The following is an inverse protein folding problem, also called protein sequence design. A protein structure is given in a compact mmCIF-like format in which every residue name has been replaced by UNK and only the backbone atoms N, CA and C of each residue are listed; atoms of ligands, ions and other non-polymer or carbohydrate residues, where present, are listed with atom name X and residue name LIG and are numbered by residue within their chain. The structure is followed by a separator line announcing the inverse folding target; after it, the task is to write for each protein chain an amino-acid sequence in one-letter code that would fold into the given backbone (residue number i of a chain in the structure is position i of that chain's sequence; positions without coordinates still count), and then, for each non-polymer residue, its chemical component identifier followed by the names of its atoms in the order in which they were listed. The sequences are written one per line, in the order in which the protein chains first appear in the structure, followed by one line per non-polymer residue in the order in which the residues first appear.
data_IF_698770889489
#
_entry.id   IF_698770889489
#
_cell.length_a   1.000
_cell.length_b   1.000
_cell.length_c   1.000
_cell.angle_alpha   90.00
_cell.angle_beta   90.00
_cell.angle_gamma   90.00
#
_symmetry.space_group_name_H-M   'P 1'
#
loop_
_entity.id
_entity.type
_entity.pdbx_description
1 polymer ?
#
# COMPACT_ATOMS: atom_id res chain seq x y z
N UNK A 1 25.74 6.83 -16.72
CA UNK A 1 24.53 7.71 -16.88
C UNK A 1 23.29 7.77 -15.99
N UNK A 2 23.39 8.92 -15.71
CA UNK A 2 22.30 9.69 -14.23
C UNK A 2 21.22 9.59 -15.02
N UNK A 3 20.53 8.89 -14.79
CA UNK A 3 18.57 8.35 -15.08
C UNK A 3 17.90 9.72 -14.12
N UNK A 4 17.38 10.81 -14.76
CA UNK A 4 16.74 11.60 -14.26
C UNK A 4 15.24 10.49 -14.25
N UNK A 5 14.71 10.56 -13.17
CA UNK A 5 13.54 10.09 -12.48
C UNK A 5 12.41 11.32 -12.91
N UNK A 6 11.27 10.58 -13.48
CA UNK A 6 10.16 11.49 -14.20
C UNK A 6 9.25 11.40 -12.74
N UNK A 7 9.37 12.76 -12.07
CA UNK A 7 8.29 13.31 -10.86
C UNK A 7 6.83 13.12 -11.08
N UNK A 8 6.84 12.94 -12.01
CA UNK A 8 4.92 12.75 -12.18
C UNK A 8 4.33 11.62 -12.53
N UNK A 9 4.96 10.48 -12.31
CA UNK A 9 4.57 9.05 -12.43
C UNK A 9 3.35 8.90 -11.46
N UNK A 10 2.95 9.36 -10.31
CA UNK A 10 1.94 9.25 -9.40
C UNK A 10 0.96 10.25 -9.71
N UNK A 11 1.11 11.37 -10.67
CA UNK A 11 -0.08 11.86 -10.76
C UNK A 11 -0.97 11.24 -12.09
N UNK A 12 -2.40 11.04 -12.21
CA UNK A 12 -2.41 10.24 -13.56
C UNK A 12 -2.72 11.66 -14.10
N UNK A 13 -2.73 10.97 -15.31
CA UNK A 13 -2.76 11.81 -16.52
C UNK A 13 -4.53 12.36 -16.55
N UNK A 14 -4.15 13.40 -16.91
CA UNK A 14 -5.65 14.79 -17.11
C UNK A 14 -6.14 14.21 -18.74
N UNK A 15 -6.59 13.23 -18.95
CA UNK A 15 -7.07 13.28 -20.53
C UNK A 15 -8.57 13.79 -20.99
N UNK A 16 -9.33 14.36 -19.94
CA UNK A 16 -10.10 14.76 -20.38
C UNK A 16 -10.78 16.28 -19.88
N UNK A 17 -9.52 17.33 -20.30
CA UNK A 17 -9.28 18.74 -20.37
C UNK A 17 -9.07 18.89 -18.39
N UNK A 18 -9.38 19.02 -17.42
CA UNK A 18 -9.60 19.46 -16.20
C UNK A 18 -9.44 18.09 -15.28
N UNK A 19 -10.19 17.15 -16.33
CA UNK A 19 -10.58 15.83 -15.59
C UNK A 19 -8.81 14.58 -16.28
N UNK A 20 -9.09 13.39 -14.47
CA UNK A 20 -8.71 12.41 -15.23
C UNK A 20 -9.40 11.35 -15.57
N UNK A 21 -9.19 10.52 -16.00
CA UNK A 21 -9.83 9.23 -16.28
C UNK A 21 -11.06 8.81 -15.82
N UNK A 22 -10.80 8.62 -13.95
CA UNK A 22 -10.94 8.08 -13.67
C UNK A 22 -12.52 9.08 -12.87
N UNK A 23 -12.37 10.32 -12.43
CA UNK A 23 -13.02 11.44 -12.58
C UNK A 23 -13.95 11.72 -13.34
N UNK A 24 -13.47 12.00 -14.30
CA UNK A 24 -14.66 11.70 -15.41
C UNK A 24 -15.37 10.53 -15.78
N UNK A 25 -15.18 9.23 -15.22
CA UNK A 25 -16.29 8.22 -15.11
C UNK A 25 -16.89 8.66 -14.56
N UNK A 26 -16.71 9.00 -12.82
CA UNK A 26 -17.31 9.55 -11.78
C UNK A 26 -18.74 10.04 -12.21
N UNK A 27 -17.95 11.30 -12.83
CA UNK A 27 -19.06 12.41 -13.50
C UNK A 27 -20.20 11.73 -14.73
N UNK A 28 -19.74 10.72 -15.74
CA UNK A 28 -20.04 10.56 -16.07
C UNK A 28 -21.37 9.36 -16.06
N UNK A 29 -20.82 8.74 -15.08
CA UNK A 29 -21.54 7.47 -14.00
C UNK A 29 -22.74 7.75 -13.65
N UNK A 30 -22.46 8.72 -12.50
CA UNK A 30 -23.13 10.07 -11.84
C UNK A 30 -23.74 10.70 -12.61
N UNK A 31 -23.71 11.40 -13.51
CA UNK A 31 -24.89 11.76 -14.48
C UNK A 31 -26.13 10.74 -14.88
N UNK A 32 -25.11 9.89 -15.57
CA UNK A 32 -26.30 8.60 -16.04
C UNK A 32 -27.02 7.75 -14.60
N UNK A 33 -26.63 7.78 -13.92
CA UNK A 33 -27.26 7.15 -13.04
C UNK A 33 -28.76 8.49 -12.29
N UNK A 34 -28.29 10.02 -12.34
CA UNK A 34 -29.43 10.37 -12.00
C UNK A 34 -30.16 10.63 -13.26
N UNK A 35 -30.28 10.50 -14.09
CA UNK A 35 -30.60 10.21 -15.06
C UNK A 35 -31.58 9.08 -15.25
N UNK A 36 -31.21 8.28 -15.25
CA UNK A 36 -32.15 6.51 -15.06
C UNK A 36 -33.02 7.15 -13.53
N UNK A 37 -32.94 7.52 -12.53
CA UNK A 37 -33.71 8.15 -11.74
C UNK A 37 -34.78 8.69 -12.09
N UNK A 38 -34.13 9.81 -12.46
CA UNK A 38 -35.13 10.85 -13.38
C UNK A 38 -36.29 10.10 -14.14
N UNK A 39 -35.97 9.46 -15.28
CA UNK A 39 -36.59 8.68 -15.88
C UNK A 39 -37.46 7.49 -15.65
N UNK A 40 -37.36 6.91 -13.85
CA UNK A 40 -37.32 5.79 -13.48
C UNK A 40 -38.40 6.47 -12.21
N UNK A 41 -38.32 7.82 -11.33
CA UNK A 41 -38.82 7.82 -9.44
C UNK A 41 -39.70 9.21 -10.15
N UNK A 42 -39.49 9.93 -12.04
CA UNK A 42 -39.93 11.33 -12.39
C UNK A 42 -39.66 12.58 -11.42
N UNK A 43 -39.72 13.31 -11.35
CA UNK A 43 -39.31 14.63 -11.07
C UNK A 43 -39.67 14.50 -9.43
N UNK A 44 -40.49 14.73 -8.82
CA UNK A 44 -41.30 14.64 -7.42
C UNK A 44 -40.19 13.42 -6.84
N UNK A 45 -40.61 12.05 -7.14
CA UNK A 45 -40.20 11.14 -5.76
C UNK A 45 -38.14 11.10 -6.50
N UNK A 46 -37.91 11.60 -7.56
CA UNK A 46 -36.94 11.71 -7.87
C UNK A 46 -35.50 12.22 -7.17
N UNK A 47 -36.22 13.70 -7.13
CA UNK A 47 -35.11 15.36 -6.64
C UNK A 47 -33.73 14.43 -5.54
N UNK A 48 -34.86 13.67 -4.71
CA UNK A 48 -34.44 13.48 -3.29
C UNK A 48 -32.83 12.13 -3.68
N UNK A 49 -33.03 11.38 -4.48
CA UNK A 49 -32.34 10.26 -4.58
C UNK A 49 -31.16 10.99 -5.21
N UNK A 50 -31.38 11.65 -6.41
CA UNK A 50 -31.06 12.36 -7.32
C UNK A 50 -29.92 13.13 -7.01
N UNK A 51 -30.75 14.18 -5.73
CA UNK A 51 -29.62 14.99 -5.03
C UNK A 51 -28.52 14.66 -4.67
N UNK A 52 -28.96 13.09 -3.76
CA UNK A 52 -27.97 12.23 -3.21
C UNK A 52 -26.73 11.78 -3.78
N UNK A 53 -26.96 11.39 -5.20
CA UNK A 53 -26.26 10.54 -6.25
C UNK A 53 -25.82 11.81 -6.60
N UNK A 54 -26.09 12.58 -7.18
CA UNK A 54 -25.10 13.95 -7.60
C UNK A 54 -24.44 14.49 -6.92
N UNK A 55 -24.66 15.00 -5.48
CA UNK A 55 -23.90 15.11 -4.40
C UNK A 55 -22.19 13.91 -4.29
N UNK A 56 -22.50 12.86 -4.59
CA UNK A 56 -21.87 11.85 -3.87
C UNK A 56 -20.60 11.79 -5.13
N UNK A 57 -20.89 11.71 -6.88
CA UNK A 57 -20.62 11.50 -7.56
C UNK A 57 -19.45 13.18 -7.81
N UNK A 58 -19.84 14.36 -6.96
CA UNK A 58 -19.46 15.60 -6.94
C UNK A 58 -18.20 15.13 -6.13
N UNK A 59 -18.28 14.89 -4.73
CA UNK A 59 -17.84 14.51 -4.15
C UNK A 59 -16.52 13.20 -4.15
N UNK A 60 -16.74 12.54 -4.68
CA UNK A 60 -15.81 11.63 -5.69
C UNK A 60 -14.58 12.53 -6.58
N UNK A 61 -15.19 13.14 -7.20
CA UNK A 61 -14.17 14.12 -8.32
C UNK A 61 -13.44 15.08 -7.46
N UNK A 62 -14.43 15.96 -6.67
CA UNK A 62 -13.70 17.38 -6.16
C UNK A 62 -12.90 17.53 -4.30
N UNK A 63 -13.12 16.35 -3.85
CA UNK A 63 -13.26 16.20 -2.88
C UNK A 63 -11.95 15.30 -2.52
N UNK A 64 -10.73 15.91 -1.75
CA UNK A 64 -9.48 15.01 -1.79
C UNK A 64 -8.84 14.80 -0.54
N UNK A 65 -9.20 14.26 0.66
CA UNK A 65 -8.44 14.46 1.87
C UNK A 65 -7.31 13.88 1.66
N UNK A 66 -6.71 14.68 2.53
CA UNK A 66 -5.51 14.45 2.64
C UNK A 66 -4.12 14.07 0.93
N UNK A 67 -4.57 14.93 0.51
CA UNK A 67 -4.02 14.89 -1.27
C UNK A 67 -4.23 13.24 -1.69
N UNK A 68 -5.10 12.62 -0.97
CA UNK A 68 -5.72 11.44 -1.89
C UNK A 68 -7.04 11.27 -2.53
N UNK A 69 -7.25 10.55 -3.56
CA UNK A 69 -8.82 10.69 -4.26
C UNK A 69 -9.57 9.92 -3.24
N UNK A 70 -10.81 10.78 -2.88
CA UNK A 70 -11.95 10.32 -1.94
C UNK A 70 -12.03 9.13 -2.18
N UNK A 71 -12.24 8.66 -3.51
CA UNK A 71 -12.83 6.56 -3.44
C UNK A 71 -11.57 5.72 -2.69
N UNK A 72 -10.26 6.33 -2.29
CA UNK A 72 -9.25 5.69 -1.45
C UNK A 72 -10.15 5.51 0.20
N UNK A 73 -10.61 6.56 0.48
CA UNK A 73 -11.52 6.43 2.20
C UNK A 73 -12.97 5.74 1.25
N UNK A 74 -13.38 5.78 0.59
CA UNK A 74 -14.70 4.96 0.33
C UNK A 74 -14.12 3.41 0.29
N UNK A 75 -13.09 3.24 -0.27
CA UNK A 75 -12.83 1.99 -0.52
C UNK A 75 -12.32 1.31 0.80
N UNK A 76 -11.46 2.30 1.73
CA UNK A 76 -11.29 2.00 3.09
C UNK A 76 -12.42 1.72 4.02
N UNK A 77 -13.22 2.21 3.76
CA UNK A 77 -14.32 2.36 4.72
C UNK A 77 -15.15 0.87 5.01
N UNK A 78 -15.59 0.79 3.00
CA UNK A 78 -16.09 -0.35 2.78
C UNK A 78 -15.66 -1.58 3.22
N UNK A 79 -14.09 -1.63 3.07
CA UNK A 79 -13.31 -2.43 3.64
C UNK A 79 -13.28 -2.53 5.08
N UNK A 80 -13.41 -2.05 5.84
CA UNK A 80 -13.76 -2.03 7.65
C UNK A 80 -15.02 -2.53 7.68
N UNK A 81 -16.00 -2.33 6.52
CA UNK A 81 -17.25 -2.59 6.98
C UNK A 81 -17.20 -3.96 6.51
N UNK A 82 -16.95 -4.63 5.60
CA UNK A 82 -16.94 -5.85 5.12
C UNK A 82 -15.97 -7.20 6.24
N UNK A 83 -14.87 -6.65 6.49
CA UNK A 83 -13.67 -7.09 7.21
C UNK A 83 -14.22 -7.61 8.35
N UNK A 84 -14.08 -8.85 9.11
CA UNK A 84 -14.54 -9.28 10.46
C UNK A 84 -13.30 -8.68 11.06
N UNK A 85 -14.15 -8.04 12.31
CA UNK A 85 -13.11 -7.49 13.43
C UNK A 85 -12.31 -8.64 14.15
N UNK A 86 -12.26 -9.42 13.76
CA UNK A 86 -11.34 -11.04 14.49
C UNK A 86 -9.90 -10.51 14.19
N UNK A 87 -9.34 -9.79 15.39
CA UNK A 87 -8.09 -9.85 15.67
C UNK A 87 -7.17 -10.66 16.64
N UNK A 88 -7.06 -11.80 15.34
CA UNK A 88 -5.91 -12.47 15.80
C UNK A 88 -4.79 -11.91 15.44
N UNK A 89 -3.31 -12.00 16.89
CA UNK A 89 -2.35 -11.74 16.65
C UNK A 89 -1.35 -12.92 15.76
N UNK A 90 -1.21 -12.52 14.24
CA UNK A 90 -0.42 -13.94 13.42
C UNK A 90 0.71 -13.13 13.81
N UNK A 91 1.77 -14.18 13.74
CA UNK A 91 2.85 -14.21 14.21
C UNK A 91 3.65 -14.35 12.83
N UNK A 92 4.08 -13.42 12.51
CA UNK A 92 4.09 -13.30 10.78
C UNK A 92 5.28 -14.28 10.46
N UNK A 93 4.77 -15.46 9.53
CA UNK A 93 5.20 -15.92 8.88
C UNK A 93 5.81 -15.63 7.75
N UNK A 94 7.07 -15.17 7.64
CA UNK A 94 7.64 -14.31 6.79
C UNK A 94 6.61 -14.90 5.17
N UNK A 95 5.43 -13.84 4.91
CA UNK A 95 5.33 -13.92 3.52
C UNK A 95 6.53 -13.93 2.01
N UNK A 96 6.83 -14.66 1.64
CA UNK A 96 7.55 -14.19 0.28
C UNK A 96 6.24 -14.18 -0.32
N UNK A 97 6.35 -12.42 -0.46
CA UNK A 97 5.68 -12.02 -1.63
C UNK A 97 6.65 -12.81 -2.59
N UNK A 98 6.36 -13.79 -3.80
CA UNK A 98 6.48 -13.93 -5.08
C UNK A 98 5.98 -13.68 -5.86
N UNK A 99 6.37 -12.11 -5.61
CA UNK A 99 6.13 -11.38 -6.97
C UNK A 99 7.42 -11.73 -7.53
N UNK A 100 7.35 -12.32 -9.00
CA UNK A 100 8.26 -12.50 -9.61
C UNK A 100 8.73 -11.03 -10.42
N UNK A 101 9.82 -10.79 -10.10
CA UNK A 101 10.56 -9.75 -10.48
C UNK A 101 11.64 -10.30 -11.42
N UNK A 102 11.63 -10.43 -12.82
CA UNK A 102 12.41 -11.05 -13.71
C UNK A 102 13.63 -10.05 -13.88
N UNK A 103 14.29 -9.78 -13.20
CA UNK A 103 15.74 -8.63 -13.49
C UNK A 103 16.81 -8.43 -11.98
N UNK A 104 16.93 -9.50 -11.54
CA UNK A 104 17.89 -9.58 -10.42
C UNK A 104 18.94 -10.80 -10.20
N UNK A 105 18.56 -11.93 -11.07
CA UNK A 105 19.55 -13.03 -11.26
C UNK A 105 21.11 -13.03 -11.43
N UNK A 106 21.46 -11.50 -11.82
CA UNK A 106 23.23 -11.56 -12.30
C UNK A 106 23.81 -11.12 -10.84
N UNK A 107 23.46 -10.28 -9.99
CA UNK A 107 23.80 -9.81 -8.80
C UNK A 107 24.64 -10.59 -7.97
N UNK A 108 23.94 -11.75 -7.70
CA UNK A 108 25.03 -12.97 -6.53
C UNK A 108 25.52 -13.47 -6.67
N UNK A 109 26.66 -13.34 -7.55
CA UNK A 109 28.09 -13.67 -7.67
C UNK A 109 29.05 -13.23 -7.02
N UNK A 110 28.76 -12.08 -6.45
CA UNK A 110 30.16 -10.75 -5.71
C UNK A 110 29.66 -10.72 -4.73
N UNK A 111 29.35 -11.29 -3.56
CA UNK A 111 29.03 -10.81 -2.01
C UNK A 111 29.12 -11.79 -1.18
N UNK A 112 30.25 -11.88 -0.36
CA UNK A 112 30.62 -12.88 1.22
C UNK A 112 29.15 -13.37 1.42
N UNK A 113 28.94 -14.53 1.46
CA UNK A 113 27.97 -15.53 2.14
C UNK A 113 28.45 -15.34 3.71
N UNK A 114 26.74 -14.58 4.44
CA UNK A 114 27.23 -14.73 5.81
C UNK A 114 27.20 -16.05 6.19
N UNK A 115 28.41 -16.59 6.87
CA UNK A 115 29.33 -17.94 7.34
C UNK A 115 28.44 -18.24 8.01
N UNK A 116 27.11 -19.02 7.93
CA UNK A 116 26.66 -20.61 8.30
C UNK A 116 27.06 -20.64 9.63
N UNK A 117 26.82 -19.82 10.92
CA UNK A 117 28.08 -20.36 12.65
C UNK A 117 27.53 -21.81 13.00
N UNK A 118 28.20 -22.93 12.58
CA UNK A 118 27.68 -24.07 13.49
C UNK A 118 27.97 -23.88 14.43
N UNK A 119 26.50 -24.66 15.35
CA UNK A 119 26.98 -25.02 17.05
C UNK A 119 27.95 -24.87 17.54
N UNK A 120 28.78 -25.78 16.98
CA UNK A 120 29.80 -25.91 17.48
C UNK A 120 31.06 -24.53 17.32
N UNK A 121 31.43 -23.93 16.23
CA UNK A 121 31.56 -22.47 15.97
C UNK A 121 31.21 -21.55 17.41
N UNK A 122 29.90 -21.70 17.29
CA UNK A 122 29.82 -20.58 18.40
C UNK A 122 29.76 -20.82 19.89
N UNK A 123 29.98 -22.28 19.90
CA UNK A 123 30.25 -22.40 21.36
C UNK A 123 31.77 -22.40 21.66
N UNK A 124 32.88 -22.63 20.40
CA UNK A 124 34.19 -22.53 20.75
C UNK A 124 34.22 -21.10 20.59
N UNK A 125 33.49 -19.99 20.16
CA UNK A 125 33.71 -18.37 20.49
C UNK A 125 33.73 -18.38 22.00
N UNK A 126 32.43 -18.49 22.36
CA UNK A 126 31.61 -18.53 23.83
C UNK A 126 32.42 -18.86 24.74
N UNK A 127 33.39 -19.66 24.33
CA UNK A 127 34.66 -20.62 25.55
C UNK A 127 36.29 -19.49 25.30
N UNK A 128 36.57 -19.26 24.35
CA UNK A 128 36.86 -18.60 23.98
C UNK A 128 37.13 -16.84 24.40
N UNK A 129 35.40 -16.50 24.66
CA UNK A 129 35.52 -15.58 25.34
C UNK A 129 35.55 -15.23 26.89
N UNK A 130 34.75 -16.14 27.12
CA UNK A 130 34.87 -16.21 28.98
C UNK A 130 36.83 -16.80 29.58
N UNK A 131 37.33 -17.66 28.39
CA UNK A 131 39.03 -17.97 28.87
C UNK A 131 39.26 -15.99 28.62
N UNK A 132 39.33 -15.45 27.65
CA UNK A 132 39.82 -14.02 27.65
C UNK A 132 39.62 -13.14 29.15
N UNK A 133 38.03 -13.65 29.75
CA UNK A 133 37.88 -12.55 30.39
C UNK A 133 38.73 -12.72 31.73
N UNK A 134 38.50 -14.27 32.03
CA UNK A 134 39.17 -14.80 33.12
C UNK A 134 40.65 -14.60 33.34
N UNK A 135 41.43 -14.32 32.12
CA UNK A 135 42.63 -13.91 31.95
C UNK A 135 42.79 -12.66 32.37
N UNK A 136 42.03 -11.39 31.93
CA UNK A 136 41.95 -10.72 32.04
C UNK A 136 41.75 -9.89 33.59
N UNK A 137 40.98 -10.54 34.26
CA UNK A 137 40.67 -10.07 35.36
C UNK A 137 41.90 -10.59 36.56
N UNK A 138 42.89 -11.66 36.13
CA UNK A 138 44.24 -12.15 36.56
C UNK A 138 45.27 -11.32 35.96
N UNK A 139 45.26 -10.46 35.41
CA UNK A 139 46.25 -9.37 34.76
C UNK A 139 45.89 -7.92 35.61
N UNK A 140 44.87 -7.78 36.09
CA UNK A 140 44.22 -6.75 36.77
C UNK A 140 44.58 -6.58 38.71
N UNK A 141 45.10 -8.13 39.10
CA UNK A 141 45.54 -7.57 39.94
C UNK A 141 47.33 -7.66 40.43
#
# INVERSE_FOLDING_TARGET
MQFKVPQFLEIEDKIFGPFTFREFVYLAGGAGLCFTLYKLLGFLWGAIPILIVAGFSLLLTFYRPNNKPFINAVESGFKYFAQSKLYIWKKAGKKKNIKEQPALSEISKTGMAPQKLTESKLRDLAWSLDVLDLSKEKQSR
#
